data_IF_020154188215
#
_entry.id   IF_020154188215
#
_cell.length_a   1.000
_cell.length_b   1.000
_cell.length_c   1.000
_cell.angle_alpha   90.00
_cell.angle_beta   90.00
_cell.angle_gamma   90.00
#
_symmetry.space_group_name_H-M   'P 1'
#
loop_
_entity.id
_entity.type
_entity.pdbx_description
1 polymer ?
#
# COMPACT_ATOMS: atom_id res chain seq x y z
N UNK A 1 6.14 13.72 9.26
CA UNK A 1 6.54 12.85 7.66
C UNK A 1 7.50 11.93 7.78
N UNK A 2 7.08 10.30 7.00
CA UNK A 2 7.25 9.15 7.43
C UNK A 2 7.36 8.64 6.10
N UNK A 3 7.96 8.01 5.32
CA UNK A 3 8.42 7.43 4.27
C UNK A 3 7.44 6.36 4.03
N UNK A 4 7.14 5.67 2.77
CA UNK A 4 6.63 4.70 2.87
C UNK A 4 6.92 3.57 3.28
N UNK A 5 8.60 3.01 2.86
CA UNK A 5 9.42 2.31 3.71
C UNK A 5 9.54 2.46 5.20
N UNK A 6 9.39 3.38 5.85
CA UNK A 6 9.52 3.36 7.28
C UNK A 6 7.85 3.29 7.52
N UNK A 7 7.06 3.14 7.21
CA UNK A 7 5.74 3.11 7.28
C UNK A 7 5.46 1.84 7.38
N UNK A 8 5.86 1.07 6.26
CA UNK A 8 5.52 -0.61 5.92
C UNK A 8 5.84 -1.11 6.95
N UNK A 9 7.72 -1.24 7.53
CA UNK A 9 8.15 -1.66 8.49
C UNK A 9 7.59 -0.81 9.93
N UNK A 10 6.86 -0.50 10.36
CA UNK A 10 5.72 -0.10 11.50
C UNK A 10 4.29 -1.62 10.99
N UNK A 11 3.75 -1.14 10.13
CA UNK A 11 2.82 -2.06 10.09
C UNK A 11 3.37 -3.71 9.92
N UNK A 12 4.21 -3.86 9.29
CA UNK A 12 4.82 -5.28 9.66
C UNK A 12 5.07 -5.83 10.75
N UNK A 13 6.30 -4.73 11.59
CA UNK A 13 6.26 -5.36 13.10
C UNK A 13 4.67 -4.91 13.90
N UNK A 14 4.10 -4.71 13.37
CA UNK A 14 2.80 -4.31 14.77
C UNK A 14 1.58 -5.97 14.21
N UNK A 15 2.05 -6.12 12.78
CA UNK A 15 1.06 -7.60 12.52
C UNK A 15 1.78 -8.35 13.33
N UNK A 16 3.24 -8.67 13.57
CA UNK A 16 3.86 -9.99 13.67
C UNK A 16 4.09 -9.97 15.26
N UNK A 17 3.81 -9.21 15.72
CA UNK A 17 4.41 -8.55 17.59
C UNK A 17 3.35 -9.00 18.24
N UNK A 18 2.96 -9.21 19.33
CA UNK A 18 2.32 -9.27 20.57
C UNK A 18 1.99 -7.67 20.82
N UNK A 19 0.48 -6.91 20.32
CA UNK A 19 -0.08 -5.85 20.62
C UNK A 19 0.31 -5.73 21.87
N UNK A 20 0.05 -5.69 23.03
CA UNK A 20 0.62 -5.19 24.53
C UNK A 20 2.30 -4.68 24.25
N UNK A 21 3.23 -5.75 23.39
CA UNK A 21 4.37 -5.38 23.13
C UNK A 21 5.19 -4.28 22.77
N UNK A 22 4.14 -4.19 21.25
CA UNK A 22 4.97 -3.49 20.13
C UNK A 22 4.33 -2.31 20.21
N UNK A 23 2.80 -1.59 20.98
CA UNK A 23 1.92 -0.66 21.24
C UNK A 23 2.82 0.49 21.89
N UNK A 24 3.90 0.44 22.91
CA UNK A 24 4.50 1.75 23.41
C UNK A 24 5.66 2.31 22.55
N UNK A 25 6.33 1.13 21.47
CA UNK A 25 7.02 1.49 20.63
C UNK A 25 7.01 2.31 19.51
N UNK A 26 4.83 1.91 19.15
CA UNK A 26 4.22 2.79 17.66
C UNK A 26 4.27 4.14 18.59
N UNK A 27 3.64 4.07 19.95
CA UNK A 27 3.46 5.63 20.30
C UNK A 27 4.72 6.22 20.72
N UNK A 28 5.64 5.92 21.29
CA UNK A 28 7.18 6.60 20.51
C UNK A 28 7.41 6.91 19.26
N UNK A 29 6.96 6.12 18.47
CA UNK A 29 7.38 6.54 17.27
C UNK A 29 6.43 7.32 16.72
N UNK A 30 5.38 7.73 17.06
CA UNK A 30 4.54 8.43 16.58
C UNK A 30 4.69 9.90 17.03
N UNK A 31 4.94 10.30 18.10
CA UNK A 31 5.59 11.02 19.18
C UNK A 31 6.82 11.52 17.92
N UNK A 32 7.85 10.84 17.64
CA UNK A 32 9.12 11.50 16.85
C UNK A 32 8.64 11.89 15.96
N UNK A 33 7.72 11.24 15.41
CA UNK A 33 7.37 11.55 13.81
C UNK A 33 6.63 12.86 13.57
N UNK A 34 5.59 13.09 14.75
CA UNK A 34 5.16 14.40 15.13
C UNK A 34 6.60 15.93 15.20
N UNK A 35 7.19 15.15 16.15
CA UNK A 35 8.24 16.41 16.45
C UNK A 35 9.24 16.66 15.04
N UNK A 36 9.08 15.35 14.22
CA UNK A 36 10.22 15.87 13.34
C UNK A 36 9.74 16.83 12.09
N UNK A 37 8.12 17.27 12.26
CA UNK A 37 7.34 17.86 11.17
C UNK A 37 7.55 17.64 9.72
N UNK A 38 7.70 18.37 8.96
CA UNK A 38 7.85 18.51 7.37
C UNK A 38 8.94 18.17 7.06
N UNK A 39 9.13 16.58 6.25
CA UNK A 39 10.31 16.07 5.92
C UNK A 39 11.20 17.36 5.26
N UNK A 40 11.06 18.59 4.57
CA UNK A 40 11.06 19.52 3.79
C UNK A 40 11.64 18.74 2.47
N UNK A 41 11.79 17.34 2.27
CA UNK A 41 12.05 16.81 1.18
C UNK A 41 11.08 17.11 -0.17
N UNK A 42 11.69 17.57 -1.13
CA UNK A 42 11.17 17.99 -2.05
C UNK A 42 11.25 16.15 -3.08
N UNK A 43 10.02 15.80 -3.45
CA UNK A 43 9.75 14.65 -4.30
C UNK A 43 8.97 14.94 -5.44
N UNK A 44 9.52 14.47 -6.86
CA UNK A 44 9.28 14.35 -7.36
C UNK A 44 7.57 13.85 -7.81
N UNK A 45 7.12 12.66 -7.37
CA UNK A 45 6.12 12.39 -7.53
C UNK A 45 5.46 11.39 -5.89
N UNK A 46 4.26 11.44 -5.58
CA UNK A 46 3.46 10.91 -4.83
C UNK A 46 3.00 9.32 -5.45
N UNK A 47 3.10 8.71 -4.79
CA UNK A 47 3.17 6.97 -5.24
C UNK A 47 2.29 6.54 -4.56
N UNK A 48 1.33 5.17 -4.79
CA UNK A 48 0.47 4.83 -4.07
C UNK A 48 0.82 3.24 -4.69
N UNK A 49 0.82 2.55 -3.91
CA UNK A 49 1.27 1.01 -3.74
C UNK A 49 0.07 0.34 -3.89
N UNK A 50 0.20 -0.56 -4.60
CA UNK A 50 -1.05 -1.57 -4.62
C UNK A 50 -0.27 -2.99 -5.37
N UNK A 51 -0.54 -4.50 -4.28
CA UNK A 51 -0.11 -5.53 -4.63
C UNK A 51 -0.73 -6.43 -3.86
N UNK A 52 0.13 -7.43 -3.88
CA UNK A 52 -0.19 -9.08 -3.35
C UNK A 52 0.75 -8.73 -1.99
N UNK A 53 1.23 -10.38 -1.34
CA UNK A 53 2.08 -9.92 -0.16
C UNK A 53 3.52 -9.00 -0.49
N UNK A 54 3.88 -8.22 0.76
CA UNK A 54 4.92 -7.69 0.62
C UNK A 54 5.91 -7.85 1.90
N UNK A 55 6.51 -8.74 1.78
CA UNK A 55 7.56 -9.04 2.96
C UNK A 55 8.44 -8.16 3.30
N UNK A 56 9.07 -7.65 2.06
CA UNK A 56 10.61 -7.20 2.07
C UNK A 56 10.31 -5.52 1.55
N UNK A 57 10.91 -4.57 2.63
CA UNK A 57 10.53 -3.10 2.35
C UNK A 57 11.98 -2.40 1.78
N UNK A 58 12.49 -3.17 1.11
CA UNK A 58 13.73 -3.13 0.24
C UNK A 58 12.78 -2.75 -1.31
N UNK A 59 12.01 -3.21 -1.55
CA UNK A 59 11.33 -2.85 -2.65
C UNK A 59 10.49 -1.23 -2.92
N UNK A 60 9.50 -1.02 -1.32
CA UNK A 60 9.30 0.20 -1.59
C UNK A 60 10.89 1.16 -1.36
N UNK A 61 11.63 0.86 -1.12
CA UNK A 61 13.02 1.50 -1.00
C UNK A 61 13.49 2.23 -2.34
N UNK A 62 13.38 0.48 -2.79
CA UNK A 62 13.69 0.76 -4.90
C UNK A 62 13.09 2.37 -5.37
N UNK A 63 11.62 1.63 -4.98
CA UNK A 63 10.55 3.06 -5.58
C UNK A 63 11.01 4.22 -5.10
N UNK A 64 10.80 4.35 -3.64
CA UNK A 64 11.08 6.11 -3.38
C UNK A 64 12.73 6.48 -3.72
N UNK A 65 13.56 5.76 -3.93
CA UNK A 65 15.14 5.93 -4.43
C UNK A 65 14.82 6.91 -5.46
N UNK A 66 13.70 6.91 -6.57
CA UNK A 66 13.36 7.74 -7.54
C UNK A 66 13.01 8.86 -7.39
N UNK A 67 13.24 9.55 -6.59
CA UNK A 67 12.85 10.97 -5.75
C UNK A 67 11.22 10.46 -5.96
N UNK A 68 10.71 9.45 -5.39
CA UNK A 68 9.29 9.27 -5.35
C UNK A 68 9.45 9.06 -3.42
N UNK A 69 7.77 9.82 -3.10
CA UNK A 69 7.36 8.21 -1.86
C UNK A 69 5.80 8.24 -1.88
N UNK A 70 5.99 7.02 -1.43
CA UNK A 70 5.24 6.20 -1.56
C UNK A 70 4.20 6.34 -0.13
N UNK A 71 2.72 7.21 -0.25
CA UNK A 71 2.15 7.89 0.19
C UNK A 71 0.72 7.00 1.31
N UNK A 72 0.66 5.80 -0.11
CA UNK A 72 -0.38 5.39 0.75
C UNK A 72 0.32 3.50 -0.31
N UNK A 73 -0.32 2.64 0.45
CA UNK A 73 -0.69 1.26 -0.13
C UNK A 73 -1.85 0.75 0.09
N UNK A 74 -1.85 -0.21 -0.88
CA UNK A 74 -3.26 -1.75 -0.32
C UNK A 74 -2.54 -2.64 -0.87
N UNK A 75 -1.67 -3.18 -0.27
CA UNK A 75 -0.82 -4.31 0.02
C UNK A 75 -1.50 -5.35 1.07
N UNK A 76 -1.10 -6.82 0.92
CA UNK A 76 -1.75 -7.50 1.57
C UNK A 76 -0.94 -7.77 2.97
N UNK A 77 0.27 -7.44 3.13
CA UNK A 77 1.29 -7.14 4.35
C UNK A 77 0.92 -5.51 4.60
N UNK A 78 0.56 -4.50 4.14
CA UNK A 78 0.26 -3.22 4.75
C UNK A 78 -0.96 -3.15 4.80
N UNK A 79 -1.95 -2.21 4.43
CA UNK A 79 -2.76 -1.44 4.89
C UNK A 79 -4.14 -2.59 4.72
N UNK A 80 -3.82 -2.95 3.46
CA UNK A 80 -5.27 -4.16 3.61
C UNK A 80 -5.98 -5.00 5.08
N UNK A 81 -5.05 -5.29 5.74
CA UNK A 81 -5.68 -6.26 7.13
C UNK A 81 -5.43 -5.22 8.55
N UNK A 82 -5.38 -4.15 8.38
CA UNK A 82 -5.82 -3.34 9.35
C UNK A 82 -6.01 -1.90 10.18
N UNK A 83 -6.04 -0.90 9.30
CA UNK A 83 -6.02 0.63 9.27
C UNK A 83 -7.40 0.90 10.21
N UNK A 84 -8.63 -0.09 10.01
CA UNK A 84 -9.60 0.16 10.75
C UNK A 84 -9.63 -0.40 12.21
N UNK A 85 -10.31 0.71 13.07
CA UNK A 85 -10.37 0.22 14.28
C UNK A 85 -11.19 -0.92 14.79
N UNK A 86 -11.45 -2.20 14.90
CA UNK A 86 -12.84 -2.78 15.42
C UNK A 86 -14.01 -1.72 16.39
N UNK A 87 -14.62 -1.37 16.26
CA UNK A 87 -15.66 -1.00 17.06
C UNK A 87 -16.26 -1.71 18.27
N UNK A 88 -16.23 -2.11 19.55
CA UNK A 88 -17.09 -2.67 19.59
C UNK A 88 -18.44 -2.59 20.02
N UNK A 89 -18.92 -4.03 19.45
CA UNK A 89 -20.50 -3.79 19.65
C UNK A 89 -20.98 -3.67 20.49
N UNK A 90 -21.10 -4.36 21.79
CA UNK A 90 -21.50 -4.47 23.05
C UNK A 90 -21.76 -5.89 23.16
N UNK A 91 -21.66 -6.71 22.04
CA UNK A 91 -22.04 -7.73 21.58
C UNK A 91 -21.25 -9.64 21.83
N UNK A 92 -20.84 -10.36 21.74
CA UNK A 92 -20.23 -11.49 22.00
C UNK A 92 -18.83 -11.02 21.10
N UNK A 93 -17.54 -10.84 21.54
CA UNK A 93 -16.31 -10.58 21.20
C UNK A 93 -15.98 -11.24 19.21
N UNK A 94 -16.44 -12.99 19.66
CA UNK A 94 -16.19 -13.37 18.47
C UNK A 94 -17.23 -12.76 17.00
N UNK A 95 -18.38 -12.37 17.32
CA UNK A 95 -19.10 -11.94 16.44
C UNK A 95 -18.86 -10.70 15.90
N UNK A 96 -18.57 -9.57 16.83
CA UNK A 96 -17.86 -8.05 16.81
C UNK A 96 -16.20 -8.68 15.77
N UNK A 97 -15.67 -9.26 15.58
CA UNK A 97 -14.81 -10.26 15.10
C UNK A 97 -14.81 -10.23 13.76
N UNK A 98 -15.99 -10.83 13.71
CA UNK A 98 -16.00 -11.80 12.62
C UNK A 98 -16.97 -10.79 11.67
N UNK A 99 -17.60 -9.86 12.00
CA UNK A 99 -18.48 -8.91 11.19
C UNK A 99 -17.43 -7.79 10.82
N UNK A 100 -16.47 -7.85 11.57
CA UNK A 100 -15.31 -6.52 11.41
C UNK A 100 -14.36 -6.92 10.52
N UNK A 101 -14.28 -8.27 10.21
CA UNK A 101 -13.28 -9.31 8.99
C UNK A 101 -13.71 -9.29 7.92
N UNK A 102 -15.82 -9.99 7.77
CA UNK A 102 -16.55 -9.78 7.09
C UNK A 102 -16.62 -8.39 6.49
N UNK A 103 -16.58 -7.57 6.79
CA UNK A 103 -16.88 -5.89 6.15
C UNK A 103 -15.41 -5.52 5.48
N UNK A 104 -14.27 -6.11 5.83
CA UNK A 104 -13.15 -5.44 5.77
C UNK A 104 -12.50 -6.26 4.49
N UNK A 105 -12.80 -7.14 4.09
CA UNK A 105 -12.16 -8.08 3.22
C UNK A 105 -11.88 -7.68 2.09
N UNK A 106 -11.23 -6.60 2.06
CA UNK A 106 -11.23 -6.26 -0.03
C UNK A 106 -10.42 -6.68 -0.93
N UNK A 107 -9.60 -8.36 -0.39
CA UNK A 107 -9.00 -9.30 -1.19
C UNK A 107 -9.35 -9.41 -2.58
N UNK A 108 -8.42 -9.16 -3.87
CA UNK A 108 -9.13 -9.92 -5.05
C UNK A 108 -9.72 -11.43 -4.88
N UNK A 109 -9.64 -11.93 -4.20
CA UNK A 109 -10.45 -13.47 -3.77
C UNK A 109 -11.77 -13.07 -3.85
N UNK A 110 -12.13 -11.75 -3.43
CA UNK A 110 -13.57 -11.88 -3.40
C UNK A 110 -14.05 -11.28 -4.32
N UNK A 111 -14.31 -10.91 -5.38
CA UNK A 111 -14.43 -11.60 -7.22
C UNK A 111 -15.44 -10.29 -6.99
N UNK A 112 -16.44 -10.02 -6.07
CA UNK A 112 -17.80 -9.71 -6.66
C UNK A 112 -17.48 -8.23 -5.91
N UNK A 113 -16.70 -7.68 -5.37
CA UNK A 113 -15.82 -6.84 -4.31
C UNK A 113 -15.29 -5.67 -5.26
N UNK A 114 -15.04 -6.15 -6.60
CA UNK A 114 -14.01 -5.46 -7.49
C UNK A 114 -14.58 -3.89 -7.87
N UNK A 115 -15.86 -3.43 -7.58
CA UNK A 115 -15.74 -2.29 -7.73
C UNK A 115 -15.82 -1.57 -6.62
N UNK A 116 -15.85 -2.19 -5.32
CA UNK A 116 -15.67 -1.72 -4.09
C UNK A 116 -14.09 -1.15 -4.09
N UNK A 117 -13.42 -2.37 -4.17
CA UNK A 117 -11.98 -2.11 -4.02
C UNK A 117 -11.76 -1.15 -5.16
N UNK A 118 -12.52 -0.93 -6.37
CA UNK A 118 -12.13 0.37 -7.33
C UNK A 118 -12.09 1.93 -6.23
N UNK A 119 -13.32 1.58 -6.09
CA UNK A 119 -13.87 3.23 -5.30
C UNK A 119 -12.82 3.48 -4.12
N UNK A 120 -12.39 2.49 -3.40
CA UNK A 120 -11.65 2.73 -2.10
C UNK A 120 -10.55 3.41 -3.11
N UNK A 121 -9.41 2.33 -3.93
CA UNK A 121 -8.53 2.98 -4.62
C UNK A 121 -8.79 4.79 -4.77
N UNK A 122 -9.76 5.25 -5.59
CA UNK A 122 -9.93 6.22 -6.03
C UNK A 122 -10.21 7.02 -5.04
N UNK A 123 -10.92 6.87 -3.96
CA UNK A 123 -10.83 7.44 -2.61
C UNK A 123 -9.75 8.08 -2.30
N UNK A 124 -8.57 6.74 -2.14
CA UNK A 124 -7.42 7.16 -1.21
C UNK A 124 -6.81 8.06 -2.35
N UNK A 125 -6.48 7.81 -3.38
CA UNK A 125 -5.76 8.62 -4.59
C UNK A 125 -5.78 9.92 -4.15
N UNK A 126 -7.49 10.36 -4.52
CA UNK A 126 -7.78 11.41 -3.92
C UNK A 126 -7.37 12.17 -2.67
N UNK A 127 -7.53 11.40 -1.63
CA UNK A 127 -7.27 11.68 -0.36
C UNK A 127 -5.98 12.47 0.02
N UNK A 128 -4.81 11.44 -0.40
CA UNK A 128 -3.59 11.36 -0.27
C UNK A 128 -2.72 11.93 -1.56
N UNK A 129 -4.00 12.82 -2.29
CA UNK A 129 -3.42 13.54 -3.96
C UNK A 129 -2.08 12.73 -4.16
N UNK A 130 -2.36 11.48 -4.53
CA UNK A 130 -1.44 10.22 -5.64
C UNK A 130 -1.30 11.31 -7.03
N UNK A 131 0.08 11.09 -7.44
CA UNK A 131 0.08 11.54 -8.75
C UNK A 131 0.34 10.60 -9.58
N UNK A 132 0.43 9.16 -9.47
CA UNK A 132 0.24 7.72 -10.26
C UNK A 132 0.30 6.53 -9.25
N UNK A 133 -0.27 5.73 -9.62
CA UNK A 133 -0.53 4.09 -9.28
C UNK A 133 0.99 3.38 -9.35
N UNK A 134 1.45 2.54 -8.77
CA UNK A 134 2.59 1.28 -8.75
C UNK A 134 1.77 0.14 -8.28
N UNK A 135 1.00 -0.83 -9.29
CA UNK A 135 0.31 -1.80 -9.10
C UNK A 135 1.41 -3.38 -9.23
N UNK A 136 2.12 -3.71 -8.27
CA UNK A 136 3.05 -4.96 -8.40
C UNK A 136 2.60 -6.07 -8.08
N UNK A 137 2.68 -6.94 -8.87
CA UNK A 137 2.40 -8.51 -8.54
C UNK A 137 3.31 -9.36 -8.83
N UNK A 138 3.21 -10.54 -8.00
CA UNK A 138 4.27 -11.36 -7.58
C UNK A 138 3.60 -12.91 -9.12
N UNK A 139 5.36 -12.87 -9.45
CA UNK A 139 4.78 -13.88 -10.38
C UNK A 139 4.26 -15.22 -10.13
N UNK A 140 3.17 -15.60 -11.01
CA UNK A 140 2.24 -16.96 -10.89
C UNK A 140 1.08 -16.81 -9.66
N UNK A 141 0.85 -15.28 -8.97
CA UNK A 141 0.15 -14.94 -8.33
C UNK A 141 -1.41 -15.00 -8.90
N UNK A 142 -2.13 -16.09 -9.21
CA UNK A 142 -3.52 -15.79 -9.63
C UNK A 142 -4.44 -14.65 -9.48
N UNK A 143 -4.41 -14.54 -8.05
CA UNK A 143 -5.50 -13.62 -7.54
C UNK A 143 -4.82 -12.16 -8.12
N UNK A 144 -4.19 -11.94 -7.92
CA UNK A 144 -3.99 -10.42 -8.16
C UNK A 144 -3.25 -10.48 -9.62
N UNK A 145 -3.11 -11.34 -10.56
CA UNK A 145 -2.60 -11.80 -11.68
C UNK A 145 -4.04 -11.51 -12.63
N UNK A 146 -5.26 -12.09 -11.98
CA UNK A 146 -6.21 -11.99 -12.89
C UNK A 146 -6.88 -10.73 -12.50
N UNK A 147 -6.96 -10.29 -11.08
CA UNK A 147 -7.60 -8.45 -10.51
C UNK A 147 -7.00 -7.35 -11.60
N UNK A 148 -6.02 -7.47 -11.69
CA UNK A 148 -4.90 -6.12 -12.15
C UNK A 148 -4.92 -5.61 -13.75
N UNK A 149 -5.52 -6.97 -14.54
CA UNK A 149 -6.05 -6.25 -15.54
C UNK A 149 -7.08 -5.58 -15.75
N UNK A 150 -8.17 -5.35 -15.43
CA UNK A 150 -9.24 -4.85 -15.24
C UNK A 150 -9.11 -3.88 -14.19
N UNK A 151 -8.24 -3.88 -13.45
CA UNK A 151 -7.81 -2.79 -12.25
C UNK A 151 -7.34 -1.58 -13.17
N UNK A 152 -6.42 -2.10 -13.39
CA UNK A 152 -5.36 -1.24 -14.77
C UNK A 152 -6.08 -0.03 -15.37
N UNK A 153 -6.91 -0.89 -16.50
CA UNK A 153 -7.71 -0.63 -17.30
C UNK A 153 -8.23 1.05 -16.22
N UNK A 154 -9.97 0.53 -15.50
CA UNK A 154 -10.88 1.33 -14.67
C UNK A 154 -9.44 2.34 -14.47
N UNK A 155 -8.44 1.97 -13.40
CA UNK A 155 -7.61 3.18 -12.96
C UNK A 155 -7.26 4.18 -14.20
N UNK A 156 -6.94 3.54 -15.02
CA UNK A 156 -6.33 4.43 -16.22
C UNK A 156 -7.59 5.42 -16.89
N UNK A 157 -8.72 4.88 -17.09
CA UNK A 157 -9.83 5.48 -17.70
C UNK A 157 -10.67 6.64 -16.65
N UNK A 158 -9.80 6.74 -15.72
CA UNK A 158 -10.22 7.89 -14.68
C UNK A 158 -8.80 9.14 -14.31
N UNK A 159 -8.13 8.96 -15.64
CA UNK A 159 -7.20 9.55 -16.01
C UNK A 159 -5.84 9.25 -15.02
N UNK A 160 -5.82 8.56 -14.32
CA UNK A 160 -4.88 8.41 -12.97
C UNK A 160 -3.75 7.12 -13.94
N UNK A 161 -2.55 8.06 -14.02
CA UNK A 161 -1.84 7.09 -14.50
C UNK A 161 -1.16 5.94 -13.69
N UNK A 162 -0.70 4.44 -14.26
CA UNK A 162 -0.46 3.28 -14.10
C UNK A 162 0.69 2.57 -14.02
N UNK A 163 1.38 2.64 -12.94
CA UNK A 163 3.08 1.17 -13.73
C UNK A 163 2.28 0.03 -13.59
N UNK A 164 2.48 -1.14 -14.40
CA UNK A 164 2.52 -2.09 -13.52
C UNK A 164 4.01 -2.80 -13.44
N UNK A 165 4.26 -3.76 -11.99
CA UNK A 165 5.00 -4.00 -12.14
C UNK A 165 4.90 -5.51 -11.85
N UNK A 166 5.89 -6.52 -12.56
CA UNK A 166 5.88 -7.82 -11.74
C UNK A 166 7.31 -8.37 -11.37
N UNK A 167 6.90 -8.82 -10.53
CA UNK A 167 8.52 -9.22 -9.26
C UNK A 167 8.26 -11.12 -9.11
N UNK A 168 9.20 -11.44 -8.76
CA UNK A 168 9.85 -12.32 -8.05
C UNK A 168 9.38 -12.44 -6.62
N UNK A 169 9.03 -13.39 -5.98
CA UNK A 169 9.32 -13.12 -4.41
C UNK A 169 10.34 -12.29 -3.61
N UNK A 170 11.66 -13.00 -3.86
CA UNK A 170 12.60 -12.24 -3.62
C UNK A 170 13.20 -10.68 -4.52
N UNK A 171 13.82 -9.69 -4.08
CA UNK A 171 14.23 -8.88 -4.76
C UNK A 171 15.08 -8.88 -5.64
N UNK A 172 14.64 -8.98 -7.45
CA UNK A 172 15.68 -9.02 -8.05
C UNK A 172 15.35 -8.61 -8.71
N UNK A 173 16.07 -7.96 -9.68
CA UNK A 173 16.29 -7.08 -10.86
C UNK A 173 15.82 -5.75 -10.52
N UNK A 174 16.63 -4.95 -9.39
CA UNK A 174 16.39 -3.93 -8.62
C UNK A 174 16.83 -2.47 -9.98
N UNK A 175 18.11 -3.33 -10.63
CA UNK A 175 18.03 -1.65 -11.89
C UNK A 175 16.94 -1.88 -12.70
N UNK A 176 16.28 -2.96 -13.11
CA UNK A 176 15.67 -2.72 -14.02
C UNK A 176 14.31 -1.98 -13.30
N UNK A 177 13.94 -2.37 -12.28
CA UNK A 177 12.55 -2.01 -11.73
C UNK A 177 12.98 -0.18 -11.39
N UNK A 178 14.07 0.12 -10.93
CA UNK A 178 14.73 1.69 -10.72
C UNK A 178 14.03 2.29 -12.24
N UNK A 179 14.76 1.61 -13.35
CA UNK A 179 14.52 2.33 -15.05
C UNK A 179 13.34 2.28 -14.78
N UNK A 180 12.53 1.41 -14.76
CA UNK A 180 11.21 1.72 -14.90
C UNK A 180 10.30 2.91 -14.13
N UNK A 181 10.69 2.56 -12.65
CA UNK A 181 9.95 3.57 -11.65
C UNK A 181 10.12 5.42 -12.38
N UNK A 182 11.33 5.41 -12.55
CA UNK A 182 11.78 6.45 -13.49
C UNK A 182 11.70 6.94 -14.57
N UNK A 183 11.14 5.94 -15.33
CA UNK A 183 10.54 6.60 -16.47
C UNK A 183 9.22 6.50 -16.48
N UNK A 184 8.72 6.61 -15.77
CA UNK A 184 6.80 6.21 -15.41
C UNK A 184 7.07 7.70 -14.37
N UNK A 185 8.09 8.09 -13.74
CA UNK A 185 7.80 9.28 -12.48
C UNK A 185 7.64 10.37 -14.40
N UNK A 186 9.03 10.85 -15.11
CA UNK A 186 9.42 11.34 -16.15
C UNK A 186 7.71 11.26 -17.26
N UNK A 187 7.49 10.50 -17.17
CA UNK A 187 5.90 10.39 -18.17
C UNK A 187 5.28 11.16 -17.84
N UNK A 188 4.89 11.29 -16.17
CA UNK A 188 3.81 12.06 -15.72
C UNK A 188 4.22 13.91 -15.39
N UNK A 189 4.94 13.85 -16.59
CA UNK A 189 5.90 15.52 -16.55
C UNK A 189 6.49 15.68 -15.14
N UNK A 190 6.88 14.89 -14.47
CA UNK A 190 7.93 15.29 -12.87
C UNK A 190 8.80 14.99 -12.52
#
# INVERSE_FOLDING_TARGET
PITGTEFHLLLMAAQVSPKDMILPYLLEAKEKLEERGGSGRKVRARLMLIGGELDDPEYIRVIESQNAVVVADRTCTGSIPGLTPIEPSGGPLIKTLAEHSFKKTLCPRMMEDFDRRLQIILDTVREYRVDGVVIEVIKFCDLWGVDMVPMVKAIRSEGIPVLKLEREYRLSGEGQMRTRVQAFIESMGK
#
